data_IF_093608576895
#
_entry.id   IF_093608576895
#
_cell.length_a   1.000
_cell.length_b   1.000
_cell.length_c   1.000
_cell.angle_alpha   90.00
_cell.angle_beta   90.00
_cell.angle_gamma   90.00
#
_symmetry.space_group_name_H-M   'P 1'
#
loop_
_entity.id
_entity.type
_entity.pdbx_description
1 polymer ?
#
# COMPACT_ATOMS: atom_id res chain seq x y z
N UNK A 1 1.74 19.64 -12.03
CA UNK A 1 2.12 19.51 -10.69
C UNK A 1 1.17 19.09 -9.61
N UNK A 2 1.39 18.05 -9.67
CA UNK A 2 0.54 16.71 -7.93
C UNK A 2 0.73 17.11 -6.67
N UNK A 3 -0.10 18.36 -6.72
CA UNK A 3 -0.07 18.33 -5.07
C UNK A 3 -0.39 17.33 -4.05
N UNK A 4 0.99 16.62 -3.76
CA UNK A 4 0.92 15.59 -2.98
C UNK A 4 0.76 15.83 -1.69
N UNK A 5 -0.29 16.37 -0.97
CA UNK A 5 -0.34 16.80 0.79
C UNK A 5 -0.38 15.62 1.69
N UNK A 6 0.48 14.84 1.27
CA UNK A 6 0.52 13.33 2.10
C UNK A 6 0.82 13.76 3.85
N UNK A 7 0.18 14.10 4.54
CA UNK A 7 0.69 13.91 5.92
C UNK A 7 1.91 13.51 6.09
N UNK A 8 2.58 13.79 7.18
CA UNK A 8 3.17 12.73 7.75
C UNK A 8 2.63 11.68 8.70
N UNK A 9 1.72 11.72 9.47
CA UNK A 9 0.64 10.63 10.01
C UNK A 9 0.16 9.84 9.06
N UNK A 10 -0.21 10.21 7.59
CA UNK A 10 -0.93 9.72 6.95
C UNK A 10 0.25 8.83 6.27
N UNK A 11 1.53 9.34 5.89
CA UNK A 11 3.01 8.92 5.67
C UNK A 11 3.32 7.34 6.48
N UNK A 12 3.04 7.58 7.76
CA UNK A 12 3.46 6.51 8.94
C UNK A 12 2.56 6.22 8.98
N UNK A 13 1.09 5.49 8.60
CA UNK A 13 0.10 5.00 8.78
C UNK A 13 0.14 4.27 7.29
N UNK A 14 0.72 4.65 6.52
CA UNK A 14 0.62 3.51 5.15
C UNK A 14 1.87 2.73 5.06
N UNK A 15 2.97 3.13 5.89
CA UNK A 15 4.29 2.52 6.22
C UNK A 15 3.72 1.47 7.36
N UNK A 16 2.45 1.42 8.15
CA UNK A 16 2.69 0.41 9.10
C UNK A 16 1.00 -0.32 8.61
N UNK A 17 0.72 0.02 7.82
CA UNK A 17 -0.56 -1.24 7.19
C UNK A 17 0.45 -2.01 6.51
N UNK A 18 1.21 -1.70 5.48
CA UNK A 18 1.84 -1.97 4.38
C UNK A 18 3.06 -3.15 5.38
N UNK A 19 3.41 -3.11 7.17
CA UNK A 19 4.12 -3.45 7.17
C UNK A 19 5.71 -3.58 7.24
N UNK A 20 5.63 -2.82 6.73
CA UNK A 20 7.34 -1.90 6.35
C UNK A 20 8.23 -1.84 7.53
N UNK A 21 9.56 -2.48 7.64
CA UNK A 21 10.32 -2.58 9.03
C UNK A 21 10.57 -1.02 8.98
N UNK A 22 10.91 -0.41 8.78
CA UNK A 22 11.42 0.66 9.17
C UNK A 22 10.37 1.66 9.47
N UNK A 23 9.29 1.35 9.53
CA UNK A 23 7.85 2.44 10.15
C UNK A 23 8.06 2.79 11.46
N UNK A 24 8.26 3.66 12.08
CA UNK A 24 8.26 3.86 13.65
C UNK A 24 7.68 2.96 14.53
N UNK A 25 6.96 2.13 13.85
CA UNK A 25 6.03 1.35 14.97
C UNK A 25 6.23 -0.03 14.59
N UNK A 26 7.09 -0.39 13.53
CA UNK A 26 7.62 -1.75 13.43
C UNK A 26 7.20 -2.68 14.69
N UNK A 27 6.81 -3.37 15.11
CA UNK A 27 6.63 -4.93 16.26
C UNK A 27 6.97 -5.73 15.43
N UNK A 28 8.04 -6.55 15.48
CA UNK A 28 8.74 -7.58 14.42
C UNK A 28 7.30 -8.91 15.38
N UNK A 29 6.80 -9.73 13.95
CA UNK A 29 6.10 -10.59 14.58
C UNK A 29 6.21 -12.03 13.25
N UNK A 30 6.22 -12.82 13.80
CA UNK A 30 6.30 -14.16 12.79
C UNK A 30 4.97 -14.65 12.25
N UNK A 31 4.94 -14.99 11.03
CA UNK A 31 3.53 -15.49 10.52
C UNK A 31 2.44 -14.27 10.57
N UNK A 32 2.98 -12.66 10.92
CA UNK A 32 1.35 -11.85 10.72
C UNK A 32 0.79 -10.92 9.27
N UNK A 33 -0.46 -11.85 9.23
CA UNK A 33 -0.86 -10.95 8.11
C UNK A 33 -0.74 -9.45 8.11
N UNK A 34 -0.45 -8.83 6.96
CA UNK A 34 -0.43 -7.59 6.48
C UNK A 34 -1.34 -6.76 7.18
N UNK A 35 -1.17 -5.81 8.42
CA UNK A 35 -2.31 -4.98 8.99
C UNK A 35 -3.35 -4.69 7.77
N UNK A 36 -3.56 -4.06 6.99
CA UNK A 36 -4.13 -3.38 6.10
C UNK A 36 -5.52 -4.58 5.49
N UNK A 37 -5.12 -5.83 5.51
CA UNK A 37 -5.78 -6.78 5.12
C UNK A 37 -7.19 -6.98 6.01
N UNK A 38 -7.54 -5.94 6.84
CA UNK A 38 -7.96 -5.85 8.23
C UNK A 38 -8.91 -4.74 8.15
N UNK A 39 -8.30 -4.13 7.36
CA UNK A 39 -8.95 -2.61 7.43
C UNK A 39 -10.06 -2.12 6.04
N UNK A 40 -9.19 -3.37 4.70
CA UNK A 40 -9.61 -3.21 3.66
C UNK A 40 -11.53 -3.63 3.11
N UNK A 41 -11.28 -4.74 4.63
CA UNK A 41 -12.78 -5.07 4.91
C UNK A 41 -13.67 -4.32 4.88
N UNK A 42 -13.64 -3.09 6.19
CA UNK A 42 -14.57 -1.94 6.06
C UNK A 42 -14.27 -0.62 5.42
N UNK A 43 -14.91 -0.98 4.61
CA UNK A 43 -15.55 0.15 3.76
C UNK A 43 -15.70 1.64 4.52
N UNK A 44 -16.16 1.26 5.48
CA UNK A 44 -16.48 3.33 6.10
C UNK A 44 -15.40 3.52 6.90
N UNK A 45 -14.53 3.02 7.32
CA UNK A 45 -13.45 2.91 8.24
C UNK A 45 -12.50 4.19 7.44
N UNK A 46 -12.26 5.33 8.49
CA UNK A 46 -11.55 6.19 7.92
C UNK A 46 -10.27 5.89 7.58
N UNK A 47 -9.71 4.80 8.39
CA UNK A 47 -8.31 4.20 8.15
C UNK A 47 -8.15 3.71 6.38
N UNK A 48 -9.12 3.01 6.04
CA UNK A 48 -9.62 2.47 4.73
C UNK A 48 -9.31 3.59 3.70
N UNK A 49 -10.08 4.91 3.60
CA UNK A 49 -10.07 5.95 3.36
C UNK A 49 -8.76 6.65 3.03
N UNK A 50 -8.71 6.39 4.11
CA UNK A 50 -6.46 7.40 4.42
C UNK A 50 -5.87 6.21 3.37
N UNK A 51 -6.08 5.36 3.59
CA UNK A 51 -4.64 4.31 3.16
C UNK A 51 -5.09 4.09 1.41
N UNK A 52 -6.62 3.96 0.99
CA UNK A 52 -6.76 4.69 -0.23
C UNK A 52 -6.28 5.41 -1.15
N UNK A 53 -6.54 6.61 -0.21
CA UNK A 53 -6.19 8.06 -0.63
C UNK A 53 -4.85 7.85 -0.71
N UNK A 54 -3.95 7.69 0.19
CA UNK A 54 -2.78 7.60 -0.18
C UNK A 54 -1.85 6.63 -1.09
N UNK A 55 -2.73 5.76 -1.57
CA UNK A 55 -2.25 4.67 -2.49
C UNK A 55 -2.69 5.35 -3.67
N UNK A 56 -3.59 6.19 -3.93
CA UNK A 56 -3.90 7.00 -5.31
C UNK A 56 -2.91 8.02 -5.41
N UNK A 57 -2.60 8.84 -4.74
CA UNK A 57 -1.95 9.55 -4.57
C UNK A 57 -0.58 8.73 -4.60
N UNK A 58 -0.17 8.01 -5.01
CA UNK A 58 0.92 7.47 -4.58
C UNK A 58 1.61 6.40 -5.97
N UNK A 59 0.46 6.18 -6.38
CA UNK A 59 0.23 5.16 -7.69
C UNK A 59 0.83 5.37 -9.29
N UNK A 60 1.55 6.36 -9.15
CA UNK A 60 1.72 6.90 -10.36
C UNK A 60 3.28 6.49 -10.13
N UNK A 61 4.10 5.82 -9.13
CA UNK A 61 5.54 5.45 -9.15
C UNK A 61 5.62 3.98 -9.71
N UNK A 62 4.03 3.41 -9.82
CA UNK A 62 4.37 1.83 -10.07
C UNK A 62 3.67 1.95 -11.74
N UNK A 63 4.41 0.87 -12.20
CA UNK A 63 4.01 -0.05 -13.66
C UNK A 63 2.82 0.06 -13.44
N UNK A 64 1.96 0.37 -14.43
CA UNK A 64 0.34 -0.43 -15.22
C UNK A 64 0.28 -1.65 -14.25
N UNK A 65 0.86 -2.77 -14.54
CA UNK A 65 0.57 -3.95 -14.14
C UNK A 65 1.14 -3.85 -12.37
N UNK A 66 1.35 -3.41 -11.67
CA UNK A 66 1.89 -3.68 -10.59
C UNK A 66 0.45 -2.30 -9.96
N UNK A 67 0.17 -1.72 -10.76
CA UNK A 67 -1.44 -0.71 -10.32
C UNK A 67 -2.28 -1.61 -10.23
N UNK A 68 -2.74 -2.18 -11.86
CA UNK A 68 -3.77 -3.28 -11.77
C UNK A 68 -3.78 -4.02 -10.59
N UNK A 69 -2.65 -4.73 -10.13
CA UNK A 69 -2.95 -5.83 -8.72
C UNK A 69 -3.23 -5.13 -7.86
N UNK A 70 -2.75 -3.69 -7.51
CA UNK A 70 -2.86 -3.20 -6.41
C UNK A 70 -4.18 -2.62 -6.23
N UNK A 71 -4.79 -2.15 -7.14
CA UNK A 71 -6.25 -1.64 -7.24
C UNK A 71 -7.52 -2.59 -7.38
N UNK A 72 -6.89 -4.01 -7.61
CA UNK A 72 -8.03 -5.49 -7.28
C UNK A 72 -7.45 -5.91 -5.82
N UNK A 73 -6.79 -5.78 -5.46
CA UNK A 73 -6.27 -5.95 -3.97
C UNK A 73 -6.84 -5.41 -3.01
N UNK A 74 -6.82 -3.66 -3.13
CA UNK A 74 -7.16 -2.98 -2.35
C UNK A 74 -8.48 -2.63 -2.35
N UNK A 75 -9.27 -2.52 -3.27
CA UNK A 75 -10.26 -2.84 -3.88
C UNK A 75 -11.03 -1.31 -4.01
N UNK A 76 -10.08 -0.36 -5.03
CA UNK A 76 -10.15 0.96 -5.39
C UNK A 76 -11.57 1.00 -6.45
N UNK A 77 -11.79 2.16 -5.98
CA UNK A 77 -13.17 2.49 -6.33
C UNK A 77 -14.23 2.23 -6.49
N UNK A 78 -14.58 1.50 -4.47
CA UNK A 78 -15.65 0.64 -3.84
C UNK A 78 -15.44 -0.80 -4.28
N UNK A 79 -14.50 -1.14 -5.45
CA UNK A 79 -14.48 -2.82 -6.09
C UNK A 79 -14.08 -3.41 -4.72
N UNK A 80 -15.03 -4.86 -4.92
CA UNK A 80 -14.44 -5.52 -4.25
C UNK A 80 -12.76 -6.28 -4.03
N UNK A 81 -12.17 -6.79 -2.90
CA UNK A 81 -10.95 -6.90 -2.77
C UNK A 81 -10.95 -8.16 -3.37
N UNK A 82 -9.53 -8.60 -4.25
CA UNK A 82 -9.94 -9.63 -4.87
C UNK A 82 -8.79 -10.57 -3.87
N UNK A 83 -8.72 -11.78 -3.99
CA UNK A 83 -7.42 -12.51 -3.13
C UNK A 83 -6.33 -12.70 -4.62
N UNK A 84 -5.24 -12.94 -3.39
CA UNK A 84 -4.02 -12.98 -5.07
C UNK A 84 -4.10 -13.87 -5.55
N UNK A 85 -5.56 -15.55 -5.28
CA UNK A 85 -5.47 -16.32 -6.21
C UNK A 85 -6.37 -16.01 -7.70
N UNK A 86 -7.09 -15.10 -7.23
CA UNK A 86 -8.37 -15.00 -8.16
C UNK A 86 -6.87 -13.78 -8.50
N UNK A 87 -6.31 -12.56 -8.47
CA UNK A 87 -5.93 -12.05 -9.29
C UNK A 87 -4.64 -12.93 -10.47
N UNK A 88 -4.46 -14.14 -9.80
CA UNK A 88 -3.41 -14.80 -10.14
C UNK A 88 -4.23 -15.71 -11.00
N UNK A 89 -4.94 -15.59 -11.31
CA UNK A 89 -5.94 -16.50 -12.01
C UNK A 89 -6.35 -15.58 -13.57
N UNK A 90 -6.66 -14.40 -13.17
CA UNK A 90 -6.98 -13.33 -14.22
C UNK A 90 -5.50 -13.00 -14.77
N UNK A 91 -4.30 -13.31 -14.53
CA UNK A 91 -3.25 -12.88 -15.14
C UNK A 91 -2.69 -13.96 -15.95
N UNK A 92 -3.22 -15.00 -15.49
CA UNK A 92 -2.82 -16.50 -16.14
C UNK A 92 -1.01 -16.91 -14.98
N UNK A 93 -1.05 -16.69 -14.02
CA UNK A 93 0.24 -16.44 -13.20
C UNK A 93 0.02 -17.16 -11.67
N UNK A 94 0.64 -18.08 -10.81
CA UNK A 94 0.86 -18.57 -9.57
C UNK A 94 0.24 -16.97 -8.47
N UNK A 95 -0.23 -17.25 -7.45
CA UNK A 95 -0.58 -16.42 -6.86
C UNK A 95 1.03 -16.13 -5.80
N UNK A 96 1.81 -16.64 -5.83
CA UNK A 96 3.49 -16.46 -5.52
C UNK A 96 4.06 -15.29 -6.20
N UNK A 97 3.83 -15.28 -7.55
CA UNK A 97 4.25 -14.14 -8.31
C UNK A 97 3.62 -12.97 -8.12
N UNK A 98 2.14 -13.18 -8.09
CA UNK A 98 1.03 -11.97 -7.59
C UNK A 98 1.97 -11.36 -6.52
N UNK A 99 2.29 -12.37 -5.17
CA UNK A 99 2.39 -11.60 -4.10
C UNK A 99 4.37 -10.62 -4.04
N UNK A 100 5.02 -11.59 -5.08
CA UNK A 100 6.40 -11.09 -5.19
C UNK A 100 5.98 -9.15 -6.31
N UNK A 101 4.89 -9.29 -6.81
CA UNK A 101 5.17 -8.33 -8.06
C UNK A 101 4.19 -7.43 -6.87
N UNK A 102 3.33 -7.16 -5.61
CA UNK A 102 3.09 -6.74 -4.91
C UNK A 102 4.00 -5.71 -4.31
N UNK A 103 4.74 -7.36 -2.71
CA UNK A 103 5.84 -6.67 -2.08
C UNK A 103 7.04 -5.65 -3.06
N UNK A 104 7.21 -5.72 -3.87
CA UNK A 104 8.05 -4.85 -4.80
C UNK A 104 7.40 -3.38 -5.06
N UNK A 105 5.55 -3.36 -5.72
CA UNK A 105 5.39 -2.55 -5.59
C UNK A 105 5.21 -1.53 -4.45
N UNK A 106 4.61 -1.93 -2.95
CA UNK A 106 4.28 -1.67 -2.36
C UNK A 106 5.90 -1.33 -1.25
N UNK A 107 7.30 -1.93 -1.49
CA UNK A 107 8.56 -1.42 -1.49
C UNK A 107 8.65 -0.17 -1.87
N UNK A 108 8.69 -0.06 -3.53
CA UNK A 108 8.75 1.17 -3.89
C UNK A 108 7.79 2.24 -3.42
N UNK A 109 6.36 2.34 -3.26
CA UNK A 109 5.83 2.87 -2.62
C UNK A 109 6.47 3.53 -1.12
N UNK A 110 7.06 2.52 -0.09
CA UNK A 110 7.16 2.95 0.98
C UNK A 110 8.54 3.70 0.69
N UNK A 111 9.22 2.99 0.22
CA UNK A 111 10.70 3.82 -0.02
C UNK A 111 10.83 5.27 -0.40
N UNK A 112 9.54 5.57 -1.52
CA UNK A 112 9.35 7.26 -1.61
C UNK A 112 8.93 8.29 -0.31
N UNK A 113 7.71 7.33 0.26
CA UNK A 113 7.06 7.93 1.52
C UNK A 113 8.43 8.09 2.58
N UNK A 114 8.69 7.24 2.64
CA UNK A 114 10.63 7.03 3.66
C UNK A 114 11.16 8.42 3.38
N UNK A 115 11.42 8.81 2.05
CA UNK A 115 11.97 9.61 1.43
C UNK A 115 11.87 11.17 1.61
N UNK A 116 10.69 11.33 1.64
CA UNK A 116 9.86 12.43 1.95
C UNK A 116 9.72 13.10 3.22
N UNK A 117 9.17 12.06 3.77
CA UNK A 117 9.23 12.57 5.76
C UNK A 117 10.57 13.04 5.91
N UNK A 118 11.61 12.33 5.52
CA UNK A 118 13.27 12.49 5.83
C UNK A 118 13.58 14.08 5.17
N UNK A 119 13.12 14.48 4.05
CA UNK A 119 13.26 15.33 3.69
C UNK A 119 12.53 16.72 4.29
N UNK A 120 10.92 16.35 4.71
CA UNK A 120 10.26 17.42 5.58
C UNK A 120 11.01 17.87 6.33
N UNK A 121 11.72 16.45 7.21
CA UNK A 121 12.28 16.77 8.55
C UNK A 121 13.68 17.80 8.80
N UNK A 122 14.81 17.40 7.56
CA UNK A 122 16.13 18.23 7.24
C UNK A 122 15.75 19.73 7.32
N UNK A 123 13.87 20.15 6.69
CA UNK A 123 13.81 21.74 6.22
C UNK A 123 13.44 22.29 7.54
N UNK A 124 12.97 21.70 8.50
CA UNK A 124 12.58 22.44 9.68
C UNK A 124 13.72 22.25 10.46
#
# INVERSE_FOLDING_TARGET
MIKTSISSEDSILFLEMTGWLESPNYKQKLYRRLPYVKILKDFKSDERKKFISIYNDMKYLLLDKEIDILDRLYGVNNEKCSSLREIGEWLGVGPGRVRQIRNKAETKMCREIKRRIVKAEELE
#
